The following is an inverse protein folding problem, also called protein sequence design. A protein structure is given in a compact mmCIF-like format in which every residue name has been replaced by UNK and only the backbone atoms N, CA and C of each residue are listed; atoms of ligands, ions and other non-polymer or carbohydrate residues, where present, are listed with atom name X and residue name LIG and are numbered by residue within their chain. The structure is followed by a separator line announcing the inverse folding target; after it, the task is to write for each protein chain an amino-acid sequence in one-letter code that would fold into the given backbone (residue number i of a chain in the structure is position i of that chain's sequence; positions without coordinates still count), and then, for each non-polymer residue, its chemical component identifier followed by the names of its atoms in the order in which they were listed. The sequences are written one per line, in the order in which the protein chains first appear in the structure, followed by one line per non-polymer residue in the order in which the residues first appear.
data_IF_873992938987
#
_entry.id   IF_873992938987
#
_cell.length_a   1.000
_cell.length_b   1.000
_cell.length_c   1.000
_cell.angle_alpha   90.00
_cell.angle_beta   90.00
_cell.angle_gamma   90.00
#
_symmetry.space_group_name_H-M   'P 1'
#
loop_
_entity.id
_entity.type
_entity.pdbx_description
1 polymer ?
#
# COMPACT_ATOMS: atom_id res chain seq x y z
N UNK A 1 5.83 1.84 2.86
CA UNK A 1 4.70 3.09 2.55
C UNK A 1 5.93 4.21 2.51
N UNK A 2 6.53 5.08 1.86
CA UNK A 2 7.32 5.99 2.29
C UNK A 2 6.98 7.48 1.39
N UNK A 3 6.75 8.06 2.88
CA UNK A 3 6.09 9.50 2.93
C UNK A 3 7.14 10.17 2.64
N UNK A 4 7.38 10.80 1.66
CA UNK A 4 8.64 11.89 1.73
C UNK A 4 7.83 12.85 2.50
N UNK A 5 8.21 13.05 3.47
CA UNK A 5 7.60 14.99 4.63
C UNK A 5 8.90 15.21 3.67
N UNK A 6 8.30 16.84 3.68
CA UNK A 6 9.74 17.96 3.70
C UNK A 6 9.46 18.26 4.93
N UNK A 7 10.97 18.12 5.62
CA UNK A 7 11.65 18.68 6.87
C UNK A 7 11.20 20.37 6.48
N UNK A 8 10.52 21.07 7.67
CA UNK A 8 10.51 22.61 7.28
C UNK A 8 12.04 22.96 7.84
N UNK A 9 12.13 24.24 6.64
CA UNK A 9 13.31 24.78 7.49
C UNK A 9 12.86 25.92 8.38
N UNK A 10 13.23 25.96 9.64
CA UNK A 10 12.91 26.53 10.83
C UNK A 10 12.75 27.74 10.82
N UNK A 11 12.26 28.49 11.54
CA UNK A 11 12.04 30.44 11.03
C UNK A 11 13.87 30.79 10.92
N UNK A 12 13.84 31.39 10.56
CA UNK A 12 14.77 33.10 10.59
C UNK A 12 14.11 33.91 9.58
N UNK A 13 13.64 34.16 10.30
CA UNK A 13 12.68 36.07 9.73
C UNK A 13 13.59 36.78 9.76
N UNK A 14 13.84 37.81 9.28
CA UNK A 14 14.14 39.21 9.30
C UNK A 14 15.98 39.53 9.62
N UNK A 15 16.30 40.61 8.57
CA UNK A 15 16.27 41.50 8.00
C UNK A 15 16.80 41.85 7.04
N UNK A 16 16.14 42.54 5.78
CA UNK A 16 16.76 43.56 5.02
C UNK A 16 15.72 44.64 4.72
N UNK A 17 16.77 45.77 5.01
CA UNK A 17 16.17 46.84 4.93
C UNK A 17 16.10 47.06 3.75
N UNK A 18 15.19 48.10 3.30
CA UNK A 18 15.02 49.57 2.66
C UNK A 18 14.42 49.79 1.11
N UNK A 19 13.05 50.91 1.63
CA UNK A 19 12.89 51.65 0.88
C UNK A 19 11.96 52.05 -0.38
N UNK A 20 10.78 52.46 -0.55
CA UNK A 20 10.20 52.70 -1.02
C UNK A 20 10.18 52.56 -2.79
N UNK A 21 9.67 52.08 -3.70
CA UNK A 21 9.08 52.79 -4.80
C UNK A 21 7.76 51.91 -5.38
N UNK A 22 7.21 53.33 -6.10
CA UNK A 22 5.79 52.62 -6.54
C UNK A 22 6.50 51.94 -8.14
N UNK A 23 5.47 50.81 -8.21
CA UNK A 23 5.43 50.77 -9.49
C UNK A 23 4.40 49.26 -9.68
N UNK A 24 3.40 49.38 -10.93
CA UNK A 24 2.59 48.32 -11.12
C UNK A 24 2.66 47.04 -11.68
N UNK A 25 4.36 46.91 -11.61
CA UNK A 25 4.99 45.64 -12.12
C UNK A 25 4.66 44.96 -10.83
N UNK A 26 4.58 44.81 -9.83
CA UNK A 26 4.31 43.93 -8.53
C UNK A 26 3.44 43.07 -8.60
N UNK A 27 2.39 43.42 -9.18
CA UNK A 27 0.50 42.97 -8.96
C UNK A 27 0.61 41.53 -9.71
N UNK A 28 1.87 41.71 -11.17
CA UNK A 28 1.51 40.42 -11.68
C UNK A 28 2.50 39.27 -11.22
N UNK A 29 3.87 39.91 -10.70
CA UNK A 29 4.70 39.00 -10.16
C UNK A 29 3.92 38.27 -8.74
N UNK A 30 3.08 39.14 -7.57
CA UNK A 30 2.27 38.37 -6.66
C UNK A 30 1.18 37.74 -7.41
N UNK A 31 0.93 37.82 -8.88
CA UNK A 31 -0.47 36.36 -8.93
C UNK A 31 0.43 35.61 -10.07
N UNK A 32 1.50 35.54 -10.40
CA UNK A 32 2.21 34.15 -10.64
C UNK A 32 2.69 33.53 -9.40
N UNK A 33 3.25 34.40 -8.47
CA UNK A 33 3.29 33.52 -7.66
C UNK A 33 2.35 32.84 -6.62
N UNK A 34 1.31 33.34 -6.47
CA UNK A 34 0.07 32.86 -6.06
C UNK A 34 -0.90 31.26 -7.11
N UNK A 35 -0.72 31.22 -8.17
CA UNK A 35 -0.83 30.46 -8.80
C UNK A 35 0.79 29.62 -9.17
N UNK A 36 1.51 30.06 -9.08
CA UNK A 36 2.72 29.08 -8.69
C UNK A 36 2.77 27.74 -7.19
N UNK A 37 2.23 28.44 -5.95
CA UNK A 37 1.96 28.50 -4.60
C UNK A 37 0.80 27.32 -4.68
N UNK A 38 -0.05 27.52 -5.11
CA UNK A 38 -1.34 26.63 -5.53
C UNK A 38 -1.14 24.97 -6.01
N UNK A 39 0.16 25.66 -7.30
CA UNK A 39 0.90 23.89 -7.81
C UNK A 39 1.84 23.57 -7.14
N UNK A 40 2.22 23.85 -5.99
CA UNK A 40 3.21 23.79 -5.03
C UNK A 40 2.51 22.80 -3.90
N UNK A 41 2.76 21.29 -3.68
CA UNK A 41 2.47 20.41 -2.72
C UNK A 41 0.97 20.55 -2.55
N UNK A 42 0.08 19.46 -3.59
CA UNK A 42 -0.61 18.36 -3.47
C UNK A 42 0.49 17.07 -3.11
N UNK A 43 0.50 16.20 -1.74
CA UNK A 43 0.60 15.17 -0.74
C UNK A 43 0.07 14.51 -2.14
N UNK A 44 1.25 13.78 -3.02
CA UNK A 44 0.99 12.40 -3.78
C UNK A 44 1.43 11.01 -3.00
N UNK A 45 0.08 10.38 -2.50
CA UNK A 45 0.15 8.93 -1.92
C UNK A 45 0.45 8.35 -3.80
N UNK A 46 2.07 7.43 -3.42
CA UNK A 46 2.02 6.84 -4.70
C UNK A 46 2.40 5.29 -4.14
N UNK A 47 1.62 4.19 -4.59
CA UNK A 47 1.49 2.90 -4.07
C UNK A 47 3.03 2.38 -4.72
N UNK A 48 3.85 2.01 -3.90
CA UNK A 48 5.14 1.10 -4.32
C UNK A 48 5.01 -0.37 -4.88
N UNK A 49 5.50 -0.55 -6.46
CA UNK A 49 5.30 -1.17 -7.22
C UNK A 49 5.08 -2.95 -6.32
N UNK A 50 6.01 -2.88 -5.31
CA UNK A 50 5.69 -4.41 -4.81
C UNK A 50 4.52 -4.21 -3.68
N UNK A 51 4.08 -3.36 -3.35
CA UNK A 51 2.58 -3.57 -2.81
C UNK A 51 1.62 -3.42 -3.75
N UNK A 52 1.74 -3.31 -5.22
CA UNK A 52 1.20 -3.70 -6.24
C UNK A 52 0.39 -4.99 -6.40
N UNK A 53 2.20 -5.59 -6.28
CA UNK A 53 2.21 -6.86 -6.60
C UNK A 53 2.03 -8.16 -5.41
N UNK A 54 1.56 -7.57 -4.19
CA UNK A 54 0.85 -8.05 -3.42
C UNK A 54 -0.47 -8.22 -3.29
N UNK A 55 -0.90 -6.77 -4.11
CA UNK A 55 -2.82 -6.74 -4.16
C UNK A 55 -3.12 -7.69 -5.34
N UNK A 56 -2.15 -8.02 -6.24
CA UNK A 56 -2.43 -8.72 -6.91
C UNK A 56 -2.37 -10.06 -6.74
N UNK A 57 -1.78 -10.44 -6.00
CA UNK A 57 -1.29 -11.36 -5.52
C UNK A 57 -2.62 -12.15 -4.43
N UNK A 58 -2.78 -10.90 -3.63
CA UNK A 58 -4.02 -11.16 -3.10
C UNK A 58 -5.08 -11.14 -3.82
N UNK A 59 -5.74 -10.65 -4.48
CA UNK A 59 -6.69 -10.53 -5.76
C UNK A 59 -7.15 -11.93 -6.01
N UNK A 60 -5.50 -12.53 -6.57
CA UNK A 60 -5.77 -13.59 -7.02
C UNK A 60 -6.23 -15.06 -6.19
N UNK A 61 -5.77 -14.90 -4.93
CA UNK A 61 -6.01 -15.93 -3.67
C UNK A 61 -7.45 -15.84 -3.20
N UNK A 62 -7.78 -14.75 -3.75
CA UNK A 62 -9.49 -14.18 -3.20
C UNK A 62 -10.26 -15.06 -4.37
N UNK A 63 -9.95 -14.49 -5.55
CA UNK A 63 -10.45 -15.77 -6.72
C UNK A 63 -10.62 -16.92 -6.87
N UNK A 64 -9.68 -17.74 -5.92
CA UNK A 64 -9.88 -19.10 -5.79
C UNK A 64 -10.59 -19.52 -5.16
N UNK A 65 -11.39 -20.65 -5.39
CA UNK A 65 -12.95 -21.23 -4.38
C UNK A 65 -12.03 -21.47 -3.38
N UNK A 66 -13.01 -21.61 -2.36
CA UNK A 66 -12.93 -21.80 -0.86
C UNK A 66 -12.77 -23.05 -0.37
N UNK A 67 -13.42 -24.02 -1.90
CA UNK A 67 -12.96 -25.61 -1.46
C UNK A 67 -13.04 -26.31 -2.75
N UNK A 68 -11.41 -26.84 -2.58
CA UNK A 68 -10.82 -27.52 -3.70
C UNK A 68 -11.55 -28.71 -4.04
N UNK A 69 -12.49 -28.60 -4.89
CA UNK A 69 -13.66 -29.65 -5.01
C UNK A 69 -12.87 -30.95 -5.92
N UNK A 70 -11.71 -30.70 -6.64
CA UNK A 70 -10.89 -31.86 -7.27
C UNK A 70 -10.40 -32.62 -6.05
N UNK A 71 -9.97 -32.10 -5.10
CA UNK A 71 -9.22 -33.20 -3.24
C UNK A 71 -10.30 -33.68 -3.48
N UNK A 72 -11.21 -33.21 -2.67
CA UNK A 72 -12.64 -33.73 -1.66
C UNK A 72 -12.79 -35.24 -2.66
N UNK A 73 -13.18 -34.89 -3.80
CA UNK A 73 -13.68 -35.90 -4.74
C UNK A 73 -12.73 -37.56 -4.53
N UNK A 74 -11.01 -36.80 -5.05
CA UNK A 74 -10.16 -37.83 -5.21
C UNK A 74 -10.40 -38.32 -3.17
N UNK A 75 -10.51 -37.50 -2.29
CA UNK A 75 -10.19 -37.81 -0.88
C UNK A 75 -11.63 -38.90 -0.63
N UNK A 76 -12.70 -38.86 -1.41
CA UNK A 76 -14.32 -39.44 -1.10
C UNK A 76 -13.90 -40.87 -1.83
N UNK A 77 -13.75 -41.04 -3.02
CA UNK A 77 -13.38 -41.92 -3.95
C UNK A 77 -12.41 -43.01 -3.09
N UNK A 78 -11.15 -42.27 -2.97
CA UNK A 78 -10.00 -42.69 -1.78
C UNK A 78 -10.65 -43.72 -0.58
N UNK A 79 -11.69 -43.14 0.06
CA UNK A 79 -12.21 -43.81 1.06
C UNK A 79 -13.11 -44.84 1.07
N UNK A 80 -14.58 -44.62 -0.25
CA UNK A 80 -15.08 -45.69 -0.76
C UNK A 80 -14.12 -47.05 -1.79
N UNK A 81 -13.41 -47.08 -1.95
CA UNK A 81 -12.47 -47.97 -2.69
C UNK A 81 -11.69 -48.81 -1.32
N UNK A 82 -11.57 -48.07 0.01
CA UNK A 82 -10.93 -48.60 1.20
C UNK A 82 -9.18 -48.33 1.08
N UNK A 83 -8.47 -47.28 0.05
CA UNK A 83 -7.32 -47.12 0.03
C UNK A 83 -6.89 -45.79 0.75
N UNK A 84 -7.82 -45.42 1.38
CA UNK A 84 -7.58 -44.51 2.58
C UNK A 84 -6.75 -44.91 3.49
N UNK A 85 -5.40 -44.26 3.60
CA UNK A 85 -5.22 -44.83 4.70
C UNK A 85 -5.05 -43.66 5.96
N UNK A 86 -5.08 -44.06 7.18
CA UNK A 86 -4.74 -42.83 8.05
C UNK A 86 -3.74 -42.94 9.13
N UNK A 87 -2.71 -41.74 9.30
CA UNK A 87 -1.45 -42.14 9.39
C UNK A 87 -1.98 -41.33 11.14
N UNK A 88 -2.12 -42.21 11.71
CA UNK A 88 -2.00 -41.08 13.91
C UNK A 88 -0.86 -40.74 13.90
N UNK A 89 0.30 -40.50 13.54
CA UNK A 89 1.65 -39.60 13.73
C UNK A 89 0.73 -38.53 12.72
N UNK A 90 0.39 -38.17 12.06
CA UNK A 90 -0.44 -36.57 10.85
C UNK A 90 -1.07 -36.33 12.16
N UNK A 91 -2.32 -37.22 12.88
CA UNK A 91 -3.20 -36.24 13.26
C UNK A 91 -2.73 -35.70 15.16
N UNK A 92 -2.13 -36.43 15.77
CA UNK A 92 -1.44 -36.21 16.58
C UNK A 92 -0.53 -34.82 16.51
N UNK A 93 0.44 -35.10 15.48
CA UNK A 93 1.14 -33.65 14.93
C UNK A 93 0.01 -31.91 14.36
N UNK A 94 -0.84 -32.38 14.24
CA UNK A 94 -1.81 -31.77 14.07
C UNK A 94 -3.22 -30.97 14.79
N UNK A 95 -2.62 -31.94 16.23
CA UNK A 95 -3.41 -31.25 17.03
C UNK A 95 -2.80 -30.68 18.08
N UNK A 96 -0.92 -30.96 17.70
CA UNK A 96 -0.20 -30.09 18.33
C UNK A 96 0.18 -28.47 17.89
N UNK A 97 0.03 -28.57 16.71
CA UNK A 97 -0.10 -27.30 15.91
C UNK A 97 -0.75 -26.15 16.32
N UNK A 98 -2.22 -27.20 16.81
CA UNK A 98 -3.35 -25.60 16.93
C UNK A 98 -3.32 -25.68 18.47
N UNK A 99 -2.52 -25.55 19.14
CA UNK A 99 -2.32 -25.73 20.65
C UNK A 99 -1.45 -24.34 20.74
#
# INVERSE_FOLDING_TARGET
MKIYGNRPPEGQDVYLRTEKTQGKDAIEKVQQTEKLSKAKGRDRVELSDKAKEVESIKKAIEALPDVRTERVEAIKKAIETGTYRIEPEKIVNKLFEEL
#
